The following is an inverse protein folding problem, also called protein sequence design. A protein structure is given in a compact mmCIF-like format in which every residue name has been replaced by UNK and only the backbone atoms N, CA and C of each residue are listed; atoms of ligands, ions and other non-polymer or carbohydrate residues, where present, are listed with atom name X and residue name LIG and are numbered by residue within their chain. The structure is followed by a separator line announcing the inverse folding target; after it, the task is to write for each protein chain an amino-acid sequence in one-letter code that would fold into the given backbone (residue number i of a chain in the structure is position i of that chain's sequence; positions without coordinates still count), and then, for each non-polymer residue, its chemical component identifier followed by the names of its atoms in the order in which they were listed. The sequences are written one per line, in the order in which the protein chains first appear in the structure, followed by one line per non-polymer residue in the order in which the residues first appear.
data_IF_262288944587
#
_entry.id   IF_262288944587
#
_cell.length_a   1.000
_cell.length_b   1.000
_cell.length_c   1.000
_cell.angle_alpha   90.00
_cell.angle_beta   90.00
_cell.angle_gamma   90.00
#
_symmetry.space_group_name_H-M   'P 1'
#
loop_
_entity.id
_entity.type
_entity.pdbx_description
1 polymer ?
#
# COMPACT_ATOMS: atom_id res chain seq x y z
N UNK A 1 -73.03 22.62 1.82
CA UNK A 1 -72.02 23.14 2.87
C UNK A 1 -71.40 22.22 3.44
N UNK A 2 -69.84 21.89 2.84
CA UNK A 2 -69.05 21.06 2.56
C UNK A 2 -67.57 21.79 3.03
N UNK A 3 -68.00 21.88 4.34
CA UNK A 3 -66.16 22.19 4.88
C UNK A 3 -64.93 21.33 4.30
N UNK A 4 -63.95 21.39 3.17
CA UNK A 4 -62.96 21.05 2.88
C UNK A 4 -62.20 21.02 4.33
N UNK A 5 -61.69 19.78 5.00
CA UNK A 5 -60.77 19.97 6.16
C UNK A 5 -59.06 20.08 5.40
N UNK A 6 -58.98 21.70 5.10
CA UNK A 6 -57.36 21.39 4.99
C UNK A 6 -56.61 20.62 5.72
N UNK A 7 -55.95 19.43 5.77
CA UNK A 7 -55.18 18.42 6.24
C UNK A 7 -53.18 19.58 6.88
N UNK A 8 -53.32 20.29 7.29
CA UNK A 8 -52.47 21.05 7.57
C UNK A 8 -51.00 19.74 7.48
N UNK A 9 -50.48 19.51 6.34
CA UNK A 9 -48.78 19.24 6.21
C UNK A 9 -47.79 19.68 6.14
N UNK A 10 -47.75 20.70 7.09
CA UNK A 10 -46.80 21.41 7.65
C UNK A 10 -46.48 21.50 9.25
N UNK A 11 -45.14 20.51 9.15
CA UNK A 11 -44.32 20.65 10.35
C UNK A 11 -44.47 19.18 10.85
N UNK A 12 -44.01 18.33 9.61
CA UNK A 12 -43.37 17.08 9.60
C UNK A 12 -41.27 17.55 9.55
N UNK A 13 -41.03 18.13 10.18
CA UNK A 13 -39.75 19.25 10.43
C UNK A 13 -39.07 17.76 9.47
N UNK A 14 -37.81 18.09 8.67
CA UNK A 14 -36.97 17.83 7.63
C UNK A 14 -36.39 16.78 8.70
N UNK A 15 -36.21 15.56 9.31
CA UNK A 15 -35.92 14.83 9.93
C UNK A 15 -34.22 14.96 10.07
N UNK A 16 -33.27 14.91 8.25
CA UNK A 16 -32.40 15.47 8.11
C UNK A 16 -31.55 16.74 8.65
N UNK A 17 -32.71 17.58 9.06
CA UNK A 17 -32.11 18.97 9.71
C UNK A 17 -31.92 18.60 11.13
N UNK A 18 -32.39 17.29 11.76
CA UNK A 18 -32.25 17.01 13.43
C UNK A 18 -31.24 16.10 13.09
N UNK A 19 -30.61 15.89 12.59
CA UNK A 19 -29.36 14.93 12.49
C UNK A 19 -27.99 15.42 12.73
N UNK A 20 -27.43 14.44 14.12
CA UNK A 20 -26.06 14.98 14.81
C UNK A 20 -25.05 15.38 13.66
N UNK A 21 -24.33 16.22 13.89
CA UNK A 21 -23.27 16.50 12.23
C UNK A 21 -22.59 15.43 12.30
N UNK A 22 -22.06 14.65 13.28
CA UNK A 22 -21.10 13.74 13.13
C UNK A 22 -21.89 12.28 11.87
N UNK A 23 -23.50 12.22 12.45
CA UNK A 23 -24.01 11.19 11.80
C UNK A 23 -24.28 11.49 9.75
N UNK A 24 -24.25 13.12 9.98
CA UNK A 24 -24.12 13.63 8.50
C UNK A 24 -23.11 13.65 7.45
N UNK A 25 -22.02 13.43 8.38
CA UNK A 25 -20.57 13.43 7.88
C UNK A 25 -20.65 12.14 7.70
N UNK A 26 -20.76 11.09 8.36
CA UNK A 26 -21.20 9.45 8.43
C UNK A 26 -21.28 9.05 6.62
N UNK A 27 -22.90 9.79 6.54
CA UNK A 27 -23.27 9.54 5.37
C UNK A 27 -22.87 10.45 4.31
N UNK A 28 -22.56 11.32 4.82
CA UNK A 28 -21.58 11.88 3.52
C UNK A 28 -20.10 10.79 3.07
N UNK A 29 -19.82 10.10 4.11
CA UNK A 29 -18.02 9.79 3.28
C UNK A 29 -18.91 8.58 2.39
N UNK A 30 -20.24 8.27 2.61
CA UNK A 30 -20.51 6.69 1.18
C UNK A 30 -21.15 7.61 0.25
N UNK A 31 -21.09 9.10 0.33
CA UNK A 31 -21.65 9.86 -1.22
C UNK A 31 -20.53 9.75 -2.39
N UNK A 32 -20.60 9.57 -3.39
CA UNK A 32 -20.05 9.83 -4.61
C UNK A 32 -19.92 11.11 -4.50
N UNK A 33 -19.27 11.31 -5.78
CA UNK A 33 -18.89 13.27 -5.90
C UNK A 33 -20.05 13.74 -6.22
N UNK A 34 -20.96 13.17 -7.37
CA UNK A 34 -22.08 13.61 -7.43
C UNK A 34 -23.28 13.90 -6.43
N UNK A 35 -23.22 12.78 -5.85
CA UNK A 35 -24.30 13.54 -4.54
C UNK A 35 -23.64 14.06 -3.42
N UNK A 36 -22.56 14.10 -3.44
CA UNK A 36 -21.78 15.29 -2.01
C UNK A 36 -22.38 16.53 -2.56
N UNK A 37 -21.89 16.89 -4.07
CA UNK A 37 -22.14 18.11 -4.57
C UNK A 37 -23.96 18.62 -4.70
N UNK A 38 -24.46 17.67 -5.25
CA UNK A 38 -26.01 17.59 -4.74
C UNK A 38 -26.42 18.15 -3.61
N UNK A 39 -25.98 17.22 -2.73
CA UNK A 39 -26.00 17.34 -0.84
C UNK A 39 -25.64 18.98 -0.70
N UNK A 40 -24.46 19.89 -1.66
CA UNK A 40 -23.91 20.47 -0.56
C UNK A 40 -24.73 21.85 -1.35
N UNK A 41 -25.48 21.49 -2.31
CA UNK A 41 -26.58 22.80 -3.09
C UNK A 41 -28.05 23.02 -2.38
N UNK A 42 -28.35 22.02 -1.01
CA UNK A 42 -29.75 21.51 -1.04
C UNK A 42 -29.72 22.96 0.43
N UNK A 43 -28.74 23.17 1.24
CA UNK A 43 -28.88 24.20 2.21
C UNK A 43 -27.43 24.39 2.47
N UNK A 44 -27.64 25.65 3.38
CA UNK A 44 -26.07 26.64 4.05
C UNK A 44 -25.37 25.28 4.72
N UNK A 45 -26.37 24.50 5.77
CA UNK A 45 -25.61 23.39 7.07
C UNK A 45 -25.19 22.63 5.71
N UNK A 46 -25.79 22.18 5.20
CA UNK A 46 -25.02 20.97 4.24
C UNK A 46 -24.05 20.97 3.66
N UNK A 47 -23.48 22.46 3.01
CA UNK A 47 -22.30 22.49 2.40
C UNK A 47 -21.73 22.83 3.37
N UNK A 48 -21.45 23.39 4.36
CA UNK A 48 -20.37 23.76 5.74
C UNK A 48 -20.29 22.30 6.37
N UNK A 49 -21.10 21.12 6.23
CA UNK A 49 -20.62 19.92 7.15
C UNK A 49 -20.04 19.02 6.02
N UNK A 50 -20.58 19.37 4.76
CA UNK A 50 -19.58 19.01 3.26
C UNK A 50 -17.82 18.95 3.48
N UNK A 51 -18.07 20.44 3.88
CA UNK A 51 -16.85 21.24 3.35
C UNK A 51 -16.07 20.74 4.80
N UNK A 52 -16.58 20.40 5.72
CA UNK A 52 -16.08 20.30 7.60
C UNK A 52 -15.80 18.61 7.49
N UNK A 53 -15.94 17.85 6.99
CA UNK A 53 -15.94 16.54 6.97
C UNK A 53 -14.27 16.26 6.93
N UNK A 54 -13.72 15.07 7.57
CA UNK A 54 -12.50 15.11 7.92
C UNK A 54 -11.70 14.01 7.04
N UNK A 55 -13.14 13.41 6.11
CA UNK A 55 -12.72 12.66 5.03
C UNK A 55 -12.61 13.02 3.89
N UNK A 56 -12.04 13.38 2.96
CA UNK A 56 -12.14 13.79 1.51
C UNK A 56 -11.38 12.52 0.36
N UNK A 57 -12.43 12.14 -0.18
CA UNK A 57 -12.53 11.37 -1.36
C UNK A 57 -12.86 11.53 -2.73
N UNK A 58 -11.70 11.83 -3.53
CA UNK A 58 -12.10 12.72 -4.70
C UNK A 58 -12.21 11.85 -6.03
N UNK A 59 -12.79 10.99 -6.21
CA UNK A 59 -13.18 10.19 -7.30
C UNK A 59 -13.95 10.47 -8.68
N UNK A 60 -13.21 10.31 -9.58
CA UNK A 60 -13.98 10.61 -11.03
C UNK A 60 -14.31 9.18 -11.59
N UNK A 61 -14.43 8.32 -11.61
CA UNK A 61 -14.43 6.60 -12.70
C UNK A 61 -15.95 6.78 -13.36
N UNK A 62 -16.77 7.82 -12.83
CA UNK A 62 -18.07 7.51 -13.34
C UNK A 62 -17.77 9.28 -14.04
N UNK A 63 -17.06 10.07 -14.40
CA UNK A 63 -17.16 11.37 -14.55
C UNK A 63 -16.98 11.70 -15.81
N UNK A 64 -16.35 10.45 -16.70
CA UNK A 64 -16.17 10.84 -18.14
C UNK A 64 -17.44 11.51 -18.81
N UNK A 65 -16.90 12.26 -19.54
CA UNK A 65 -16.64 13.25 -19.92
C UNK A 65 -15.69 14.34 -19.58
N UNK A 66 -16.51 14.50 -18.00
CA UNK A 66 -16.43 16.54 -17.52
C UNK A 66 -15.10 16.34 -16.64
N UNK A 67 -13.84 16.59 -17.27
CA UNK A 67 -12.53 16.01 -16.53
C UNK A 67 -12.08 17.81 -16.43
N UNK A 68 -12.84 19.03 -16.98
CA UNK A 68 -12.80 20.19 -16.38
C UNK A 68 -13.92 20.13 -15.20
N UNK A 69 -14.77 20.20 -14.94
CA UNK A 69 -15.88 20.64 -13.74
C UNK A 69 -14.92 19.08 -12.42
N UNK A 70 -14.42 18.53 -13.05
CA UNK A 70 -13.75 17.41 -11.55
C UNK A 70 -12.49 18.03 -10.83
N UNK A 71 -11.96 19.17 -12.16
CA UNK A 71 -10.49 20.03 -11.86
C UNK A 71 -11.22 21.22 -11.09
N UNK A 72 -12.39 22.05 -11.36
CA UNK A 72 -12.97 22.84 -11.09
C UNK A 72 -13.39 22.91 -9.48
N UNK A 73 -14.28 22.07 -9.46
CA UNK A 73 -14.37 21.30 -8.22
C UNK A 73 -13.56 20.60 -6.82
N UNK A 74 -12.49 19.94 -7.17
CA UNK A 74 -11.34 19.99 -6.57
C UNK A 74 -10.36 21.02 -6.12
N UNK A 75 -10.58 22.24 -7.01
CA UNK A 75 -9.87 23.33 -6.49
C UNK A 75 -10.59 23.98 -5.46
N UNK A 76 -12.26 24.63 -5.93
CA UNK A 76 -12.62 25.16 -5.08
C UNK A 76 -12.92 24.47 -4.16
N UNK A 77 -12.97 23.16 -3.72
CA UNK A 77 -13.29 22.45 -2.39
C UNK A 77 -12.29 22.39 -1.54
N UNK A 78 -10.65 22.23 -1.91
CA UNK A 78 -9.34 22.46 -1.71
C UNK A 78 -9.20 24.31 -1.16
N UNK A 79 -9.55 25.38 -1.77
CA UNK A 79 -9.22 26.18 -1.52
C UNK A 79 -10.45 26.88 -0.39
N UNK A 80 -11.77 26.12 -0.47
CA UNK A 80 -12.57 26.59 0.64
C UNK A 80 -12.26 26.17 1.83
N UNK A 81 -11.65 24.72 1.82
CA UNK A 81 -11.16 24.01 2.79
C UNK A 81 -10.20 24.84 3.78
N UNK A 82 -9.09 25.58 2.85
CA UNK A 82 -7.55 26.33 3.52
C UNK A 82 -8.41 27.58 3.89
N UNK A 83 -9.26 28.00 3.60
CA UNK A 83 -9.88 29.41 3.86
C UNK A 83 -10.31 29.17 5.20
N UNK A 84 -11.01 27.64 5.52
CA UNK A 84 -11.79 28.40 6.79
C UNK A 84 -10.89 27.12 7.72
N UNK A 85 -9.19 26.61 7.71
CA UNK A 85 -8.57 26.18 8.40
C UNK A 85 -9.49 24.60 8.51
N UNK A 86 -9.71 24.08 7.99
CA UNK A 86 -10.69 22.44 7.84
C UNK A 86 -9.42 21.69 8.01
N UNK A 87 -9.22 20.50 8.89
CA UNK A 87 -8.10 19.67 8.73
C UNK A 87 -8.73 18.38 7.97
N UNK A 88 -7.95 17.94 7.17
CA UNK A 88 -8.15 16.80 6.64
C UNK A 88 -7.53 15.61 6.94
N UNK A 89 -8.05 14.11 7.78
CA UNK A 89 -7.72 13.21 8.20
C UNK A 89 -7.25 12.24 7.25
N UNK A 90 -8.34 11.95 6.26
CA UNK A 90 -8.10 10.96 5.24
C UNK A 90 -8.06 11.56 3.61
N UNK A 91 -7.10 11.51 2.76
CA UNK A 91 -7.21 11.91 1.66
C UNK A 91 -7.30 10.65 0.72
N UNK A 92 -8.13 10.76 -0.26
CA UNK A 92 -8.40 9.46 -0.91
C UNK A 92 -8.51 10.13 -2.57
N UNK A 93 -7.48 10.37 -3.84
CA UNK A 93 -7.60 10.50 -5.31
C UNK A 93 -7.78 9.31 -5.85
N UNK A 94 -8.67 9.09 -6.79
CA UNK A 94 -9.07 8.14 -7.69
C UNK A 94 -8.77 9.19 -8.84
N UNK A 95 -8.08 8.85 -9.95
CA UNK A 95 -8.12 9.64 -11.21
C UNK A 95 -7.99 8.79 -12.15
N UNK A 96 -8.73 8.23 -12.73
CA UNK A 96 -9.15 7.07 -13.91
C UNK A 96 -9.46 8.04 -15.02
N UNK A 97 -9.17 9.52 -15.31
CA UNK A 97 -8.80 10.14 -16.74
C UNK A 97 -7.55 9.77 -17.82
N UNK A 98 -6.87 8.96 -17.29
CA UNK A 98 -5.66 8.45 -18.18
C UNK A 98 -4.50 9.89 -17.76
N UNK A 99 -4.07 10.42 -18.43
CA UNK A 99 -2.73 11.05 -18.43
C UNK A 99 -3.25 11.99 -18.18
N UNK A 100 -1.78 12.86 -17.67
CA UNK A 100 -2.25 14.34 -16.91
C UNK A 100 -2.02 15.43 -18.47
N UNK A 101 -3.06 16.27 -18.79
CA UNK A 101 -2.25 17.20 -19.08
C UNK A 101 -1.28 18.29 -18.18
N UNK A 102 -0.46 19.21 -18.66
CA UNK A 102 0.43 19.56 -18.13
C UNK A 102 0.27 20.69 -16.98
N UNK A 103 -1.03 21.30 -17.20
CA UNK A 103 -1.75 22.26 -16.11
C UNK A 103 -2.38 21.21 -15.16
N UNK A 104 -2.54 19.60 -15.22
CA UNK A 104 -3.29 19.20 -14.41
C UNK A 104 -2.45 18.79 -13.88
N UNK A 105 -0.82 18.87 -14.05
CA UNK A 105 0.29 17.96 -13.48
C UNK A 105 0.59 19.04 -12.18
N UNK A 106 0.81 20.18 -12.76
CA UNK A 106 0.43 21.38 -11.73
C UNK A 106 -0.74 21.57 -10.74
N UNK A 107 -1.60 21.13 -10.67
CA UNK A 107 -3.02 21.47 -9.87
C UNK A 107 -2.97 20.45 -9.02
N UNK A 108 -2.38 18.87 -9.65
CA UNK A 108 -1.80 17.52 -8.58
C UNK A 108 -1.19 18.08 -7.53
N UNK A 109 0.37 18.84 -7.64
CA UNK A 109 0.77 19.48 -7.32
C UNK A 109 0.41 20.41 -5.67
N UNK A 110 -0.32 21.26 -6.42
CA UNK A 110 -1.26 22.50 -5.51
C UNK A 110 -2.00 21.50 -4.82
N UNK A 111 -2.69 21.08 -4.78
CA UNK A 111 -4.07 19.96 -4.04
C UNK A 111 -2.94 19.43 -3.10
N UNK A 112 -2.14 18.34 -3.27
CA UNK A 112 -1.28 17.73 -2.12
C UNK A 112 -0.75 18.79 -1.85
N UNK A 113 -0.44 20.02 -1.88
CA UNK A 113 0.58 20.84 -1.27
C UNK A 113 -1.15 21.58 -0.09
N UNK A 114 -2.32 21.72 -0.23
CA UNK A 114 -3.35 21.97 0.60
C UNK A 114 -3.12 21.08 1.28
N UNK A 115 -3.45 19.49 0.91
CA UNK A 115 -3.82 18.59 1.75
C UNK A 115 -2.70 18.33 2.77
N UNK A 116 -1.71 18.42 2.34
CA UNK A 116 -0.50 18.88 3.48
C UNK A 116 -0.49 19.87 4.55
N UNK A 117 -0.82 21.17 3.91
CA UNK A 117 -1.19 22.12 4.68
C UNK A 117 -2.27 21.88 5.78
N UNK A 118 -3.47 21.02 5.47
CA UNK A 118 -4.41 20.82 6.32
C UNK A 118 -4.10 19.46 7.70
N UNK A 119 -2.86 19.23 7.56
CA UNK A 119 -2.73 18.33 8.71
C UNK A 119 -3.12 16.75 8.20
N UNK A 120 -3.47 16.41 6.69
CA UNK A 120 -3.71 14.84 6.75
C UNK A 120 -2.89 13.97 7.48
N UNK A 121 -3.49 12.84 7.80
CA UNK A 121 -2.89 11.88 8.35
C UNK A 121 -2.94 10.46 7.58
N UNK A 122 -3.94 10.12 6.45
CA UNK A 122 -3.76 9.35 5.62
C UNK A 122 -4.01 9.51 4.14
N UNK A 123 -2.91 8.98 3.28
CA UNK A 123 -3.47 9.55 1.55
C UNK A 123 -3.11 7.94 1.09
N UNK A 124 -4.49 7.69 -0.03
CA UNK A 124 -4.50 6.97 -0.94
C UNK A 124 -4.97 7.48 -2.10
N UNK A 125 -3.65 7.13 -3.05
CA UNK A 125 -3.87 7.59 -4.43
C UNK A 125 -3.84 6.36 -5.40
N UNK A 126 -4.62 6.60 -6.41
CA UNK A 126 -5.51 5.73 -7.71
C UNK A 126 -5.17 6.19 -8.70
N UNK A 127 -4.50 5.98 -9.65
CA UNK A 127 -3.95 6.64 -10.92
C UNK A 127 -3.87 5.10 -11.92
N UNK A 128 -4.70 5.99 -13.09
CA UNK A 128 -4.47 5.39 -14.33
C UNK A 128 -3.32 5.68 -15.43
N UNK A 129 -2.72 6.65 -15.14
CA UNK A 129 -1.80 7.47 -16.10
C UNK A 129 -0.45 6.19 -15.96
N UNK A 130 0.41 6.62 -17.36
CA UNK A 130 1.40 5.63 -17.56
C UNK A 130 2.47 6.52 -16.74
N UNK A 131 2.79 7.71 -16.09
CA UNK A 131 3.35 8.03 -15.22
C UNK A 131 3.16 9.23 -13.88
N UNK A 132 3.39 9.08 -12.84
CA UNK A 132 3.45 9.92 -11.73
C UNK A 132 4.60 10.24 -11.15
N UNK A 133 4.68 11.44 -11.07
CA UNK A 133 5.69 12.22 -9.92
C UNK A 133 5.36 12.18 -8.36
N UNK A 134 5.69 11.63 -7.26
CA UNK A 134 5.20 11.76 -6.37
C UNK A 134 5.90 13.40 -5.68
N UNK A 135 4.48 14.24 -5.74
CA UNK A 135 4.78 15.33 -4.86
C UNK A 135 5.90 15.55 -3.64
N UNK A 136 6.82 16.12 -3.83
CA UNK A 136 8.07 16.51 -2.44
C UNK A 136 6.89 16.91 -1.19
N UNK A 137 6.18 18.03 -1.06
CA UNK A 137 5.40 18.27 -0.18
C UNK A 137 4.52 17.31 0.69
N UNK A 138 4.53 16.02 -0.12
CA UNK A 138 4.04 14.33 0.81
C UNK A 138 4.48 13.75 1.29
N UNK A 139 6.26 14.19 1.00
CA UNK A 139 7.10 12.82 1.87
C UNK A 139 7.22 14.18 3.20
N UNK A 140 7.25 14.89 3.00
CA UNK A 140 7.77 16.31 3.95
C UNK A 140 6.37 16.61 4.84
N UNK A 141 5.19 16.05 5.03
CA UNK A 141 4.12 15.84 5.75
C UNK A 141 4.57 15.31 7.07
N UNK A 142 4.33 16.46 7.97
CA UNK A 142 4.81 16.02 8.98
C UNK A 142 3.44 14.89 10.79
N UNK A 143 2.79 15.36 9.60
CA UNK A 143 1.34 14.12 9.97
C UNK A 143 0.92 12.95 9.29
N UNK A 144 1.57 13.08 8.23
CA UNK A 144 0.80 11.58 7.51
C UNK A 144 2.10 9.78 8.52
N UNK A 145 0.56 9.35 8.71
CA UNK A 145 1.10 7.83 8.93
C UNK A 145 1.02 7.08 8.11
N UNK A 146 0.10 7.08 6.95
CA UNK A 146 -0.10 5.90 6.09
C UNK A 146 -0.26 6.54 4.68
N UNK A 147 0.72 5.82 3.45
CA UNK A 147 0.41 6.16 2.00
C UNK A 147 0.64 5.27 1.86
N UNK A 148 -0.78 4.76 0.58
CA UNK A 148 -1.01 4.45 -0.24
C UNK A 148 -0.63 4.55 -1.78
N UNK A 149 -0.08 4.31 -2.70
CA UNK A 149 -0.09 4.59 -3.90
C UNK A 149 -0.03 3.08 -5.04
N UNK A 150 -1.29 3.58 -5.87
CA UNK A 150 -1.54 2.41 -7.25
C UNK A 150 -1.63 3.10 -8.27
N UNK A 151 -0.62 2.72 -9.30
CA UNK A 151 -0.72 3.02 -10.39
C UNK A 151 -1.29 2.75 -11.90
N UNK A 152 -1.35 1.01 -11.54
CA UNK A 152 -1.81 0.39 -12.99
C UNK A 152 -0.73 -0.26 -13.98
N UNK A 153 0.45 -0.46 -13.10
CA UNK A 153 1.74 -0.63 -13.79
C UNK A 153 2.38 0.48 -14.52
N UNK A 154 1.87 2.07 -13.85
CA UNK A 154 2.80 3.35 -14.36
C UNK A 154 3.78 3.54 -13.96
N UNK A 155 4.55 4.31 -14.62
CA UNK A 155 5.57 4.67 -13.81
C UNK A 155 5.93 5.83 -12.18
N UNK A 156 6.19 5.22 -11.40
CA UNK A 156 6.11 6.07 -9.72
C UNK A 156 7.50 6.74 -10.00
N UNK A 157 7.69 7.90 -10.42
CA UNK A 157 8.94 8.62 -10.30
C UNK A 157 9.21 9.39 -8.51
N UNK A 158 9.89 8.80 -7.99
CA UNK A 158 10.43 9.27 -6.29
C UNK A 158 10.96 10.07 -6.38
N UNK A 159 10.78 11.35 -5.39
CA UNK A 159 11.55 12.71 -5.10
C UNK A 159 12.54 12.29 -4.67
N UNK A 160 13.95 13.25 -5.73
CA UNK A 160 15.15 12.92 -5.01
C UNK A 160 15.61 13.04 -3.52
N UNK A 161 16.64 12.13 -2.91
CA UNK A 161 17.18 11.94 -1.40
C UNK A 161 18.43 13.09 -1.40
N UNK A 162 18.32 13.65 -2.23
CA UNK A 162 19.49 14.12 -2.45
C UNK A 162 19.62 16.11 -2.71
N UNK A 163 18.50 16.36 -1.67
CA UNK A 163 18.05 18.03 -1.72
C UNK A 163 18.86 18.02 -0.93
N UNK A 164 20.14 19.31 -1.24
CA UNK A 164 20.96 20.02 -0.26
C UNK A 164 20.10 20.76 0.79
N UNK A 165 18.52 21.22 0.67
CA UNK A 165 17.99 22.02 0.76
C UNK A 165 17.09 21.09 2.36
N UNK A 166 18.21 20.58 3.56
CA UNK A 166 17.75 20.24 4.86
C UNK A 166 16.08 20.14 5.13
N UNK A 167 15.39 19.60 4.19
CA UNK A 167 14.09 19.18 4.27
C UNK A 167 13.75 17.71 4.66
N UNK A 168 13.41 17.86 6.27
CA UNK A 168 13.36 16.39 7.12
C UNK A 168 12.20 15.31 6.15
N UNK A 169 12.59 14.17 5.76
CA UNK A 169 11.90 13.28 5.75
C UNK A 169 10.56 12.82 6.73
N UNK A 170 9.75 12.30 6.11
CA UNK A 170 8.48 12.15 7.15
C UNK A 170 9.01 11.10 7.81
N UNK A 171 9.03 11.58 8.91
CA UNK A 171 9.52 10.35 10.44
C UNK A 171 8.47 9.87 10.88
N UNK A 172 7.42 10.34 10.30
CA UNK A 172 6.10 9.99 11.27
C UNK A 172 5.19 8.68 10.29
N UNK A 173 6.02 8.55 9.17
CA UNK A 173 5.39 7.44 8.44
C UNK A 173 5.34 6.39 8.67
N UNK A 174 4.18 5.63 9.50
CA UNK A 174 4.40 4.03 10.10
C UNK A 174 3.89 2.93 8.71
N UNK A 175 3.15 3.42 7.66
CA UNK A 175 2.65 2.59 6.88
C UNK A 175 2.81 3.03 5.22
N UNK A 176 3.37 2.29 4.57
CA UNK A 176 3.64 2.88 2.94
C UNK A 176 3.21 1.50 2.32
N UNK A 177 2.50 1.44 0.95
CA UNK A 177 2.02 0.72 0.40
C UNK A 177 1.91 0.81 -1.11
N UNK A 178 2.64 0.35 -1.99
CA UNK A 178 2.76 -0.05 -3.34
C UNK A 178 2.11 -0.82 -4.03
N UNK A 179 1.33 -0.60 -4.75
CA UNK A 179 0.30 -1.37 -5.78
C UNK A 179 0.48 -1.25 -7.25
N UNK A 180 1.02 -2.03 -8.22
CA UNK A 180 1.37 -2.29 -9.33
C UNK A 180 1.92 -0.42 -9.92
N UNK A 181 3.18 -0.48 -9.42
CA UNK A 181 3.88 0.60 -9.93
C UNK A 181 4.86 0.28 -10.46
N UNK A 182 5.90 0.66 -11.42
CA UNK A 182 7.24 0.69 -11.55
C UNK A 182 7.97 1.85 -11.31
N UNK A 183 9.14 1.60 -10.94
CA UNK A 183 9.47 2.47 -10.14
C UNK A 183 10.94 2.76 -11.38
N UNK A 184 11.47 4.21 -11.46
CA UNK A 184 12.01 4.70 -12.46
C UNK A 184 13.50 4.29 -12.40
N UNK A 185 13.87 4.78 -10.86
CA UNK A 185 14.93 5.07 -10.53
C UNK A 185 15.46 4.05 -9.35
N UNK A 186 16.47 2.57 -9.83
CA UNK A 186 16.47 1.19 -9.38
C UNK A 186 17.16 1.64 -8.13
N UNK A 187 18.20 2.70 -8.00
CA UNK A 187 19.30 2.59 -7.09
C UNK A 187 19.13 3.37 -6.11
N UNK A 188 18.15 4.08 -6.36
CA UNK A 188 17.66 4.91 -5.21
C UNK A 188 16.67 4.07 -4.22
N UNK A 189 16.19 3.39 -4.47
CA UNK A 189 14.66 2.93 -3.47
C UNK A 189 15.05 2.41 -2.35
N UNK A 190 16.18 1.46 -2.66
CA UNK A 190 16.25 0.57 -0.96
C UNK A 190 16.75 1.88 -0.17
N UNK A 191 17.97 2.62 -0.72
CA UNK A 191 17.80 4.16 0.22
C UNK A 191 16.73 5.16 0.45
N UNK A 192 15.72 5.47 -0.38
CA UNK A 192 14.52 6.34 -0.24
C UNK A 192 13.98 5.30 0.91
N UNK A 193 13.68 3.59 1.06
CA UNK A 193 13.22 3.45 2.19
C UNK A 193 13.42 3.07 3.23
N UNK A 194 14.95 3.56 3.23
CA UNK A 194 15.98 3.52 4.76
C UNK A 194 16.07 4.93 5.33
N UNK A 195 15.10 5.88 4.26
CA UNK A 195 14.86 7.67 5.61
C UNK A 195 13.59 7.38 6.29
N UNK A 196 12.72 6.55 6.09
CA UNK A 196 11.44 6.40 6.95
C UNK A 196 12.00 5.95 8.04
N UNK A 197 11.98 6.28 9.62
CA UNK A 197 12.98 5.60 11.00
C UNK A 197 11.48 5.53 11.37
N UNK A 198 10.24 5.34 11.14
CA UNK A 198 8.94 5.11 11.82
C UNK A 198 8.49 3.92 11.20
N UNK A 199 9.01 3.75 10.28
CA UNK A 199 7.97 2.79 9.20
C UNK A 199 7.72 1.30 9.95
N UNK A 200 6.71 0.73 9.74
CA UNK A 200 6.63 -0.52 10.70
C UNK A 200 5.93 -1.17 9.44
N UNK A 201 4.92 -0.76 8.55
CA UNK A 201 4.34 -1.81 7.45
C UNK A 201 5.18 -1.22 6.09
N UNK A 202 5.59 -2.01 5.37
CA UNK A 202 5.94 -1.94 4.03
C UNK A 202 5.23 -3.02 3.29
N UNK A 203 4.32 -2.85 2.69
CA UNK A 203 3.81 -3.59 1.19
C UNK A 203 3.88 -3.37 0.06
N UNK A 204 4.79 -3.98 -0.67
CA UNK A 204 5.07 -3.89 -1.89
C UNK A 204 4.15 -5.31 -3.02
N UNK A 205 3.37 -4.73 -3.90
CA UNK A 205 2.28 -5.38 -4.73
C UNK A 205 2.78 -4.83 -5.93
N UNK A 206 2.71 -6.51 -6.80
CA UNK A 206 3.20 -6.28 -8.50
C UNK A 206 3.90 -4.70 -8.49
N UNK A 207 5.07 -4.54 -8.07
CA UNK A 207 6.06 -3.91 -8.06
C UNK A 207 7.30 -3.95 -9.21
N UNK A 208 7.60 -3.55 -10.13
CA UNK A 208 8.10 -3.36 -11.22
C UNK A 208 9.40 -2.79 -11.66
N UNK A 209 10.23 -2.71 -12.30
CA UNK A 209 11.60 -2.07 -12.68
C UNK A 209 12.86 -2.55 -11.78
N UNK A 210 12.33 -2.65 -10.32
CA UNK A 210 13.57 -3.50 -9.50
C UNK A 210 13.97 -5.00 -9.82
N UNK A 211 15.21 -4.80 -10.41
CA UNK A 211 15.97 -6.34 -10.57
C UNK A 211 16.82 -6.80 -9.41
N UNK A 212 17.22 -6.06 -8.26
CA UNK A 212 17.62 -6.21 -6.96
C UNK A 212 17.49 -5.09 -5.54
N UNK A 213 16.82 -5.38 -4.85
CA UNK A 213 15.95 -5.02 -3.51
C UNK A 213 16.89 -5.03 -2.44
N UNK A 214 17.53 -3.90 -1.79
CA UNK A 214 18.10 -4.07 -0.50
C UNK A 214 17.29 -3.18 0.42
N UNK A 215 16.52 -3.59 1.67
CA UNK A 215 16.20 -3.15 2.61
C UNK A 215 16.75 -3.20 3.89
N UNK A 216 17.34 -2.01 4.29
CA UNK A 216 18.21 -1.69 5.51
C UNK A 216 17.29 -0.84 6.65
N UNK A 217 16.24 -1.22 7.32
CA UNK A 217 14.82 -0.41 7.91
C UNK A 217 15.07 -1.33 9.41
N UNK A 218 15.22 -0.88 10.39
CA UNK A 218 15.49 -1.33 11.95
C UNK A 218 13.75 -1.19 12.46
N UNK A 219 12.93 0.24 11.96
CA UNK A 219 11.89 -0.27 12.73
C UNK A 219 10.62 -0.77 11.75
N UNK A 220 10.87 -1.18 10.63
CA UNK A 220 9.91 -2.49 10.35
C UNK A 220 9.57 -4.05 10.97
N UNK A 221 8.22 -3.64 10.62
CA UNK A 221 7.24 -5.03 12.05
C UNK A 221 6.99 -5.77 11.05
N UNK A 222 6.04 -5.42 10.25
CA UNK A 222 5.85 -6.53 9.03
C UNK A 222 6.43 -5.84 7.48
N UNK A 223 6.79 -6.82 6.66
CA UNK A 223 7.24 -6.85 4.93
C UNK A 223 6.31 -7.41 4.25
N UNK A 224 5.16 -7.24 3.55
CA UNK A 224 5.13 -8.01 2.23
C UNK A 224 5.38 -7.61 1.02
N UNK A 225 5.85 -8.84 0.17
CA UNK A 225 6.41 -8.48 -1.09
C UNK A 225 5.61 -9.96 -1.96
N UNK A 226 4.94 -9.16 -2.68
CA UNK A 226 4.20 -9.95 -3.41
C UNK A 226 3.66 -9.83 -4.72
N UNK A 227 3.80 -10.67 -5.92
CA UNK A 227 4.01 -10.58 -7.00
C UNK A 227 4.96 -9.59 -7.80
N UNK A 228 5.72 -9.07 -7.01
CA UNK A 228 7.02 -8.32 -7.17
C UNK A 228 8.34 -9.25 -8.63
N UNK A 229 7.45 -9.27 -10.31
CA UNK A 229 8.37 -10.43 -11.13
C UNK A 229 9.77 -9.83 -11.40
N UNK A 230 9.96 -8.74 -11.60
CA UNK A 230 10.96 -8.41 -11.98
C UNK A 230 12.58 -8.49 -11.24
N UNK A 231 11.95 -8.72 -9.66
CA UNK A 231 12.80 -8.70 -8.73
C UNK A 231 14.10 -10.02 -8.94
N UNK A 232 15.04 -10.12 -8.75
CA UNK A 232 15.98 -11.24 -8.79
C UNK A 232 16.72 -11.55 -7.24
N UNK A 233 16.90 -10.66 -6.80
CA UNK A 233 17.62 -10.68 -5.41
C UNK A 233 16.82 -10.03 -4.50
N UNK A 234 16.69 -10.14 -3.25
CA UNK A 234 16.24 -9.38 -2.22
C UNK A 234 17.28 -9.29 -1.43
N UNK A 235 17.77 -8.26 -0.33
CA UNK A 235 18.16 -8.69 0.93
C UNK A 235 17.34 -7.59 1.91
N UNK A 236 17.32 -8.64 3.38
CA UNK A 236 16.31 -7.50 4.05
C UNK A 236 17.04 -7.60 5.65
N UNK A 237 17.07 -6.23 5.73
CA UNK A 237 18.14 -5.77 7.06
C UNK A 237 17.29 -5.45 8.07
N UNK A 238 16.33 -6.07 8.67
CA UNK A 238 15.71 -5.39 9.60
C UNK A 238 15.52 -6.06 10.92
N UNK A 239 16.37 -5.30 12.03
CA UNK A 239 15.89 -6.00 13.61
C UNK A 239 14.37 -6.44 14.30
N UNK A 240 13.59 -5.14 14.07
CA UNK A 240 12.66 -5.33 14.77
C UNK A 240 11.33 -6.45 13.13
N UNK A 241 11.41 -6.85 12.33
CA UNK A 241 10.63 -7.76 11.73
C UNK A 241 9.96 -9.12 12.43
N UNK A 242 9.17 -9.27 12.72
CA UNK A 242 7.88 -10.29 13.24
C UNK A 242 7.26 -11.11 12.45
N UNK A 243 6.50 -10.20 11.11
CA UNK A 243 6.23 -10.86 10.14
C UNK A 243 6.87 -10.81 8.85
N UNK A 244 6.71 -11.81 7.86
CA UNK A 244 7.63 -11.57 6.30
C UNK A 244 6.77 -12.38 5.78
N UNK A 245 5.90 -11.99 4.56
CA UNK A 245 5.53 -12.69 3.55
C UNK A 245 5.99 -12.21 2.15
N UNK A 246 6.45 -12.89 1.55
CA UNK A 246 6.95 -13.55 0.31
C UNK A 246 6.07 -14.25 -0.48
N UNK A 247 5.38 -13.50 -2.11
CA UNK A 247 4.64 -14.69 -2.31
C UNK A 247 5.42 -13.67 -4.20
N UNK A 248 6.20 -14.59 -4.80
CA UNK A 248 7.56 -13.92 -5.89
C UNK A 248 7.54 -15.37 -6.71
N UNK A 249 7.10 -15.09 -7.54
CA UNK A 249 7.61 -16.26 -8.83
C UNK A 249 8.61 -15.03 -10.13
N UNK A 250 9.87 -15.29 -9.78
CA UNK A 250 10.74 -14.43 -10.22
C UNK A 250 10.53 -14.94 -12.36
N UNK A 251 10.22 -13.90 -13.25
CA UNK A 251 9.70 -13.91 -14.32
C UNK A 251 10.94 -14.23 -15.34
N UNK A 252 11.07 -15.23 -15.93
CA UNK A 252 12.22 -15.98 -17.19
C UNK A 252 13.59 -15.22 -16.64
N UNK A 253 14.14 -15.22 -15.70
CA UNK A 253 15.77 -15.36 -15.27
C UNK A 253 16.13 -16.84 -15.10
N UNK A 254 17.22 -16.51 -16.28
CA UNK A 254 18.25 -17.81 -16.64
C UNK A 254 19.21 -18.04 -15.59
N UNK A 255 19.48 -17.34 -14.14
CA UNK A 255 19.98 -17.17 -13.62
C UNK A 255 18.85 -17.26 -11.93
N UNK A 256 19.19 -18.40 -11.04
CA UNK A 256 18.65 -18.17 -9.43
C UNK A 256 18.90 -17.23 -9.03
N UNK A 257 17.84 -16.94 -8.21
CA UNK A 257 17.52 -15.38 -7.81
C UNK A 257 17.83 -15.84 -5.95
N UNK A 258 18.48 -15.04 -5.40
CA UNK A 258 18.92 -15.12 -4.18
C UNK A 258 17.74 -14.17 -2.94
N UNK A 259 18.16 -15.00 -1.85
CA UNK A 259 16.91 -14.34 -0.81
C UNK A 259 17.80 -14.05 0.44
N UNK A 260 18.15 -12.89 1.02
CA UNK A 260 18.97 -12.61 2.11
C UNK A 260 17.97 -12.40 3.19
N UNK A 261 18.49 -12.70 4.62
CA UNK A 261 17.56 -12.41 5.88
C UNK A 261 18.00 -12.54 6.84
N UNK A 262 18.14 -10.89 7.12
CA UNK A 262 19.03 -10.47 8.86
C UNK A 262 17.44 -10.43 9.60
N UNK A 263 16.70 -11.22 10.08
CA UNK A 263 15.71 -10.82 11.01
C UNK A 263 15.44 -11.33 12.36
N UNK A 264 16.42 -10.99 13.23
CA UNK A 264 16.46 -11.91 14.55
C UNK A 264 15.46 -12.21 15.34
N UNK A 265 14.47 -11.46 15.22
CA UNK A 265 12.60 -11.24 15.95
C UNK A 265 11.98 -11.94 14.95
N UNK A 266 12.14 -12.40 14.01
CA UNK A 266 11.18 -13.21 13.16
C UNK A 266 10.17 -14.31 14.12
N UNK A 267 8.81 -13.84 13.55
CA UNK A 267 7.90 -14.80 14.19
C UNK A 267 6.92 -15.30 13.59
N UNK A 268 7.10 -14.54 12.20
CA UNK A 268 5.70 -15.54 11.11
C UNK A 268 6.62 -15.49 9.88
N UNK A 269 7.08 -16.32 8.93
CA UNK A 269 7.34 -16.01 7.77
C UNK A 269 6.51 -17.02 6.89
N UNK A 270 6.29 -16.21 5.79
CA UNK A 270 5.12 -17.18 4.89
C UNK A 270 5.93 -17.02 3.54
N UNK A 271 6.50 -18.29 2.94
CA UNK A 271 7.12 -17.81 1.53
C UNK A 271 6.64 -18.84 0.33
N UNK A 272 6.29 -18.29 -0.55
CA UNK A 272 5.32 -19.02 -2.02
C UNK A 272 6.13 -18.24 -2.61
N UNK A 273 6.41 -19.36 -4.33
CA UNK A 273 7.26 -19.22 -5.05
C UNK A 273 7.96 -20.53 -5.45
N UNK A 274 8.90 -20.03 -6.11
CA UNK A 274 10.44 -20.70 -6.60
C UNK A 274 11.25 -20.97 -5.74
N UNK A 275 11.84 -22.29 -6.15
CA UNK A 275 13.23 -22.18 -5.06
C UNK A 275 14.89 -21.25 -5.60
N UNK A 276 14.97 -21.22 -4.72
CA UNK A 276 16.21 -19.96 -4.60
C UNK A 276 17.44 -20.13 -4.06
N UNK A 277 18.28 -19.46 -3.78
CA UNK A 277 19.41 -19.62 -3.64
C UNK A 277 19.25 -18.67 -2.08
N UNK A 278 19.23 -19.29 -1.02
CA UNK A 278 18.40 -18.44 0.48
C UNK A 278 19.61 -18.91 1.65
N UNK A 279 19.90 -17.43 2.35
CA UNK A 279 20.51 -17.13 3.21
C UNK A 279 19.98 -16.74 4.47
N UNK A 280 19.91 -16.92 5.43
CA UNK A 280 19.63 -16.18 6.79
C UNK A 280 20.22 -16.44 7.37
N UNK A 281 20.71 -14.82 7.48
CA UNK A 281 21.80 -14.96 9.01
C UNK A 281 20.65 -14.25 10.30
N UNK A 282 20.70 -15.11 11.19
CA UNK A 282 20.12 -15.30 12.84
C UNK A 282 19.84 -16.59 13.29
N UNK A 283 19.78 -16.83 14.34
CA UNK A 283 19.31 -18.34 14.90
C UNK A 283 17.63 -18.24 14.45
N UNK A 284 16.68 -18.59 14.03
CA UNK A 284 15.86 -18.87 13.86
C UNK A 284 15.29 -19.13 15.71
N UNK A 285 14.51 -18.30 16.05
CA UNK A 285 13.97 -18.48 17.53
C UNK A 285 12.96 -19.62 17.73
N UNK A 286 12.86 -19.95 18.75
CA UNK A 286 11.70 -21.00 18.95
C UNK A 286 10.41 -20.80 18.74
N UNK A 287 10.05 -19.53 18.31
CA UNK A 287 8.59 -18.84 18.32
C UNK A 287 8.45 -18.67 16.70
N UNK A 288 9.23 -19.12 15.61
CA UNK A 288 8.83 -18.96 14.02
C UNK A 288 8.13 -20.07 14.10
N UNK A 289 6.86 -19.17 13.29
CA UNK A 289 5.91 -19.93 12.89
C UNK A 289 6.14 -19.76 11.30
N UNK A 290 6.75 -21.13 10.14
CA UNK A 290 6.89 -20.82 8.89
C UNK A 290 6.11 -21.30 8.16
N UNK A 291 5.95 -20.64 6.86
CA UNK A 291 4.88 -21.84 6.17
C UNK A 291 5.38 -21.37 4.72
N UNK A 292 5.88 -22.13 3.99
CA UNK A 292 6.28 -22.78 2.74
C UNK A 292 5.08 -23.56 1.63
N UNK A 293 5.56 -22.89 0.55
CA UNK A 293 5.14 -23.20 -0.42
C UNK A 293 5.77 -22.76 -1.69
N UNK A 294 6.51 -23.96 -1.97
CA UNK A 294 7.84 -23.74 -3.43
C UNK A 294 7.72 -24.29 -4.40
N UNK A 295 7.58 -23.95 -5.52
CA UNK A 295 7.28 -24.82 -6.85
C UNK A 295 8.88 -25.05 -7.59
N UNK A 296 8.90 -26.12 -8.34
CA UNK A 296 10.18 -26.34 -8.88
C UNK A 296 9.95 -25.38 -10.30
N UNK A 297 10.49 -24.52 -10.47
CA UNK A 297 10.43 -24.36 -12.27
C UNK A 297 11.29 -25.11 -13.06
N UNK A 298 10.46 -25.15 -14.24
CA UNK A 298 10.61 -26.33 -15.35
C UNK A 298 11.71 -25.95 -15.87
N UNK A 299 12.58 -24.98 -15.71
CA UNK A 299 14.43 -24.66 -16.45
C UNK A 299 15.23 -24.72 -15.75
N UNK A 300 14.91 -25.78 -14.13
CA UNK A 300 16.22 -25.74 -13.31
C UNK A 300 17.05 -27.12 -13.29
N UNK A 301 18.17 -27.43 -14.07
CA UNK A 301 18.45 -28.82 -13.30
C UNK A 301 18.14 -29.15 -11.97
N UNK A 302 17.74 -30.40 -12.16
CA UNK A 302 17.11 -30.92 -10.55
C UNK A 302 17.94 -31.01 -9.97
N UNK A 303 19.19 -31.29 -10.07
CA UNK A 303 20.64 -31.69 -8.75
C UNK A 303 20.84 -29.87 -8.23
N UNK A 304 20.46 -28.73 -8.45
CA UNK A 304 20.86 -27.75 -7.73
C UNK A 304 19.83 -27.09 -7.15
N UNK A 305 18.47 -27.62 -7.99
CA UNK A 305 17.34 -27.04 -6.88
C UNK A 305 16.84 -28.13 -5.62
N UNK A 306 17.10 -29.20 -5.75
CA UNK A 306 17.61 -30.40 -4.75
C UNK A 306 18.69 -29.74 -3.74
N UNK A 307 19.63 -29.23 -3.97
CA UNK A 307 20.44 -28.42 -3.31
C UNK A 307 20.33 -27.05 -2.61
N UNK A 308 19.33 -26.80 -3.19
CA UNK A 308 18.78 -25.37 -2.53
C UNK A 308 17.65 -25.80 -1.51
N UNK A 309 16.57 -26.42 -2.14
CA UNK A 309 15.65 -26.93 -0.95
C UNK A 309 16.66 -27.37 0.31
N UNK A 310 17.40 -28.54 -0.01
CA UNK A 310 17.62 -29.10 1.18
C UNK A 310 18.67 -27.99 2.35
N UNK A 311 19.50 -26.70 1.55
CA UNK A 311 19.99 -25.96 2.48
C UNK A 311 18.43 -24.76 3.01
N UNK A 312 17.98 -24.65 2.32
CA UNK A 312 16.52 -24.14 3.08
C UNK A 312 16.12 -25.04 4.17
N UNK A 313 15.61 -26.18 4.07
CA UNK A 313 15.32 -26.79 5.06
C UNK A 313 16.60 -27.20 6.09
N UNK A 314 17.62 -27.38 6.16
CA UNK A 314 18.31 -27.40 6.83
C UNK A 314 18.69 -26.24 8.23
N UNK A 315 18.53 -24.86 6.80
CA UNK A 315 18.21 -23.73 7.89
C UNK A 315 17.18 -23.52 8.73
N UNK A 316 15.97 -24.02 8.69
CA UNK A 316 14.65 -24.14 9.20
C UNK A 316 14.42 -25.30 10.33
N UNK A 317 15.20 -26.01 10.59
CA UNK A 317 15.15 -26.92 11.50
C UNK A 317 14.62 -26.48 12.89
N UNK A 318 15.07 -25.41 13.54
CA UNK A 318 14.50 -24.85 14.99
C UNK A 318 13.31 -24.25 14.32
N UNK A 319 12.40 -24.20 13.61
CA UNK A 319 11.58 -23.54 13.36
C UNK A 319 10.45 -24.25 14.48
N UNK A 320 9.03 -23.67 15.02
CA UNK A 320 8.57 -23.76 16.15
C UNK A 320 7.31 -24.74 15.30
N UNK A 321 7.14 -24.37 14.23
CA UNK A 321 5.95 -25.12 13.25
C UNK A 321 6.69 -24.70 11.85
N UNK A 322 6.34 -25.87 11.10
CA UNK A 322 6.73 -25.76 9.69
C UNK A 322 5.50 -26.42 8.84
N UNK A 323 5.37 -26.04 8.31
CA UNK A 323 3.99 -26.08 7.14
C UNK A 323 4.66 -25.94 5.80
N UNK A 324 4.63 -27.39 5.00
CA UNK A 324 5.06 -27.34 3.75
C UNK A 324 3.62 -27.50 2.95
N UNK A 325 4.00 -27.26 1.95
CA UNK A 325 2.94 -27.25 0.72
C UNK A 325 3.45 -27.84 -1.00
N UNK A 326 2.33 -28.10 -1.30
CA UNK A 326 2.68 -29.01 -2.56
C UNK A 326 3.82 -29.72 -3.53
N UNK A 327 5.07 -29.14 -3.10
CA UNK A 327 6.43 -29.72 -4.04
C UNK A 327 7.32 -30.83 -3.07
N UNK A 328 7.30 -30.85 -2.13
CA UNK A 328 8.01 -31.76 -1.14
C UNK A 328 8.17 -33.07 -1.05
N UNK A 329 6.69 -33.44 -1.66
CA UNK A 329 6.15 -34.57 -1.68
C UNK A 329 6.99 -35.90 -2.14
N UNK A 330 7.62 -35.59 -3.56
CA UNK A 330 8.59 -36.05 -4.31
C UNK A 330 9.96 -36.09 -4.22
N UNK A 331 10.37 -35.53 -3.14
CA UNK A 331 11.76 -36.03 -2.58
C UNK A 331 11.80 -36.95 -1.92
N UNK A 332 12.69 -37.92 -2.24
CA UNK A 332 12.83 -39.23 -1.15
C UNK A 332 13.77 -39.15 -0.02
N UNK A 333 13.11 -38.02 1.01
CA UNK A 333 13.81 -37.95 2.34
C UNK A 333 14.13 -39.02 2.65
N UNK A 334 15.71 -38.99 3.41
CA UNK A 334 16.58 -39.30 4.72
C UNK A 334 15.65 -38.76 5.51
N UNK A 335 14.91 -39.08 6.77
CA UNK A 335 14.60 -38.33 8.14
C UNK A 335 15.42 -37.34 8.59
N UNK A 336 14.99 -36.91 7.76
CA UNK A 336 16.11 -35.43 8.70
C UNK A 336 15.29 -35.62 10.30
N UNK A 337 16.00 -35.18 11.75
CA UNK A 337 15.44 -35.13 12.75
C UNK A 337 14.35 -33.63 13.41
N UNK A 338 13.78 -33.53 12.45
CA UNK A 338 12.91 -32.40 13.41
C UNK A 338 12.70 -32.23 14.49
N UNK A 339 13.11 -31.44 15.65
CA UNK A 339 12.43 -30.78 16.77
C UNK A 339 10.95 -30.57 16.62
N UNK A 340 10.21 -29.99 15.66
CA UNK A 340 9.22 -29.08 15.12
C UNK A 340 8.28 -30.07 14.73
N UNK A 341 6.67 -29.26 15.56
CA UNK A 341 5.69 -30.41 14.80
C UNK A 341 5.31 -29.71 13.29
N UNK A 342 5.36 -31.05 12.57
CA UNK A 342 5.82 -31.05 11.04
C UNK A 342 3.69 -30.95 10.90
N UNK A 343 3.22 -30.11 9.77
CA UNK A 343 2.06 -30.11 9.34
C UNK A 343 1.68 -30.50 7.88
N UNK A 344 2.25 -31.48 7.26
CA UNK A 344 1.68 -31.73 5.63
C UNK A 344 0.46 -31.74 5.49
N UNK A 345 0.29 -30.56 4.81
CA UNK A 345 -1.23 -30.33 4.15
C UNK A 345 -1.60 -30.24 2.84
N UNK A 346 -1.35 -31.28 2.00
CA UNK A 346 -1.65 -31.67 1.11
C UNK A 346 -3.14 -31.56 0.29
N UNK A 347 -3.58 -30.19 -0.27
CA UNK A 347 -4.74 -29.92 -1.07
C UNK A 347 -4.54 -30.50 -2.08
N UNK A 348 -5.11 -32.10 -2.06
CA UNK A 348 -5.58 -32.63 -3.36
C UNK A 348 -7.05 -31.74 -3.53
N UNK A 349 -7.03 -30.91 -5.13
CA UNK A 349 -7.81 -30.97 -6.08
C UNK A 349 -7.64 -30.56 -7.31
#
# INVERSE_FOLDING_TARGET
MRMARQQNFAEDGDLFKKLPDSIVHHIVYFLGLKDYSRLSCVSRRYRELCVSTPWVTLNNTNLTPRRFLFNNFVDRLLCRRCWHGVKIQNFILIWDFGEFFENEAYRIDTWFYHVVNLGVQKISIQLTTTRFALPQCVLNCKTMVFLKIMTNDGILKLPSTSSAAGFGINTTLQTLVLISVRIEDINCFGEWLSQFKSLKVLNLTRVSGIKSMSIHNSSIDVLKIKDCNDLVDISIFAEKLRQLHILWYPYKSSSFGSLKISAPNLENFCWVGHVMDYHYRGDFSHKLNLAIDLSLSDQLYESSTKYYLHKILHSMQRAKVLTLRDVFVEVNYTPLLFQSTFILSSMFL
#
